data_IF_427386896170
#
_entry.id   IF_427386896170
#
_cell.length_a   1.000
_cell.length_b   1.000
_cell.length_c   1.000
_cell.angle_alpha   90.00
_cell.angle_beta   90.00
_cell.angle_gamma   90.00
#
_symmetry.space_group_name_H-M   'P 1'
#
loop_
_entity.id
_entity.type
_entity.pdbx_description
1 polymer ?
#
# COMPACT_ATOMS: atom_id res chain seq x y z
N UNK A 1 -14.09 23.54 -0.24
CA UNK A 1 -12.40 23.59 -0.82
C UNK A 1 -12.52 24.52 -2.36
N UNK A 2 -11.93 25.44 -2.42
CA UNK A 2 -11.29 25.97 -3.54
C UNK A 2 -11.57 25.15 -5.35
N UNK A 3 -11.87 25.89 -5.90
CA UNK A 3 -11.87 24.96 -7.07
C UNK A 3 -10.55 23.97 -7.67
N UNK A 4 -9.71 24.43 -7.55
CA UNK A 4 -8.50 24.00 -7.85
C UNK A 4 -8.19 22.64 -6.92
N UNK A 5 -8.35 22.81 -5.09
CA UNK A 5 -8.34 21.56 -4.59
C UNK A 5 -9.22 20.90 -5.15
N UNK A 6 -10.83 21.08 -5.27
CA UNK A 6 -11.43 20.47 -5.74
C UNK A 6 -11.00 19.27 -7.06
N UNK A 7 -10.93 19.98 -7.89
CA UNK A 7 -9.98 19.57 -9.21
C UNK A 7 -8.89 18.35 -8.89
N UNK A 8 -7.73 19.28 -7.98
CA UNK A 8 -6.96 18.01 -7.74
C UNK A 8 -7.28 16.95 -6.71
N UNK A 9 -8.03 17.14 -5.71
CA UNK A 9 -8.39 16.24 -5.12
C UNK A 9 -9.57 14.67 -5.22
N UNK A 10 -10.43 15.51 -5.75
CA UNK A 10 -11.47 14.55 -5.94
C UNK A 10 -11.91 13.82 -7.39
N UNK A 11 -11.10 15.24 -8.34
CA UNK A 11 -10.79 14.38 -9.70
C UNK A 11 -9.38 13.68 -10.16
N UNK A 12 -8.37 13.46 -9.27
CA UNK A 12 -7.44 13.54 -9.23
C UNK A 12 -6.70 13.89 -10.62
N UNK A 13 -6.65 15.41 -10.71
CA UNK A 13 -5.91 16.17 -11.17
C UNK A 13 -4.57 16.16 -10.50
N UNK A 14 -3.32 16.48 -11.64
CA UNK A 14 -2.46 17.25 -10.97
C UNK A 14 -2.67 18.73 -10.66
N UNK A 15 -1.98 19.47 -9.46
CA UNK A 15 -2.04 21.13 -9.32
C UNK A 15 -1.92 21.93 -10.02
N UNK A 16 -0.90 21.63 -11.17
CA UNK A 16 -0.86 22.99 -12.38
C UNK A 16 -2.10 22.47 -13.30
N UNK A 17 -2.35 21.17 -13.57
CA UNK A 17 -3.32 21.16 -14.29
C UNK A 17 -5.20 21.40 -13.81
N UNK A 18 -4.94 21.27 -12.44
CA UNK A 18 -6.11 22.14 -11.79
C UNK A 18 -6.21 23.62 -11.48
N UNK A 19 -4.91 24.18 -11.50
CA UNK A 19 -4.71 25.55 -11.94
C UNK A 19 -4.98 25.63 -13.06
N UNK A 20 -4.45 25.15 -14.55
CA UNK A 20 -5.17 25.24 -15.70
C UNK A 20 -6.08 25.69 -15.85
N UNK A 21 -7.16 24.32 -15.07
CA UNK A 21 -8.09 24.71 -15.81
C UNK A 21 -8.97 25.43 -15.23
N UNK A 22 -8.71 26.30 -13.95
CA UNK A 22 -9.33 27.15 -13.52
C UNK A 22 -8.98 28.68 -14.08
N UNK A 23 -7.97 28.57 -14.82
CA UNK A 23 -6.80 29.43 -15.22
C UNK A 23 -8.23 29.73 -16.57
N UNK A 24 -8.55 28.52 -17.58
CA UNK A 24 -9.14 28.44 -18.60
C UNK A 24 -10.55 29.02 -18.54
N UNK A 25 -11.21 28.82 -17.19
CA UNK A 25 -12.68 28.49 -17.14
C UNK A 25 -12.52 30.49 -16.54
N UNK A 26 -11.95 30.91 -16.34
CA UNK A 26 -12.15 32.43 -16.17
C UNK A 26 -12.58 32.77 -14.82
N UNK A 27 -12.39 31.82 -14.11
CA UNK A 27 -13.25 31.74 -12.70
C UNK A 27 -11.82 32.50 -11.07
N UNK A 28 -10.87 32.34 -11.51
CA UNK A 28 -9.50 32.17 -10.72
C UNK A 28 -10.05 33.46 -9.62
N UNK A 29 -10.63 34.61 -10.28
CA UNK A 29 -11.45 35.56 -9.01
C UNK A 29 -12.70 35.73 -8.13
N UNK A 30 -13.14 34.22 -9.03
CA UNK A 30 -14.56 34.02 -7.90
C UNK A 30 -14.15 33.35 -6.67
N UNK A 31 -14.80 34.28 -5.74
CA UNK A 31 -14.53 33.74 -4.21
C UNK A 31 -15.00 32.48 -3.60
N UNK A 32 -14.85 31.29 -2.91
CA UNK A 32 -15.27 30.14 -3.26
C UNK A 32 -17.07 29.85 -2.47
N UNK A 33 -17.23 31.27 -1.85
CA UNK A 33 -18.73 31.18 -1.24
C UNK A 33 -19.01 31.47 -2.11
N UNK A 34 -18.95 32.08 -3.54
CA UNK A 34 -19.79 32.69 -5.03
C UNK A 34 -20.15 31.60 -5.56
N UNK A 35 -19.67 30.24 -5.58
CA UNK A 35 -19.63 29.47 -6.66
C UNK A 35 -21.10 28.89 -6.50
N UNK A 36 -21.76 28.78 -7.75
CA UNK A 36 -22.88 28.27 -8.10
C UNK A 36 -22.90 27.53 -9.57
N UNK A 37 -24.44 26.94 -9.78
CA UNK A 37 -24.11 26.06 -10.73
C UNK A 37 -23.65 26.10 -11.92
N UNK A 38 -24.10 27.70 -12.52
CA UNK A 38 -23.05 28.33 -14.20
C UNK A 38 -21.90 27.58 -13.89
N UNK A 39 -21.20 28.60 -12.64
CA UNK A 39 -19.60 28.30 -12.37
C UNK A 39 -19.21 26.83 -13.11
N UNK A 40 -20.28 25.72 -12.23
CA UNK A 40 -19.72 24.36 -11.85
C UNK A 40 -19.64 24.30 -13.70
N UNK A 41 -20.55 24.69 -14.59
CA UNK A 41 -21.00 24.46 -16.28
C UNK A 41 -19.39 25.07 -16.45
N UNK A 42 -19.35 25.99 -16.35
CA UNK A 42 -17.75 26.98 -16.89
C UNK A 42 -16.85 25.85 -17.11
N UNK A 43 -16.54 25.96 -15.22
CA UNK A 43 -15.50 24.61 -15.02
C UNK A 43 -15.42 23.52 -15.83
N UNK A 44 -16.68 23.08 -16.13
CA UNK A 44 -16.74 21.50 -16.70
C UNK A 44 -16.33 21.64 -18.40
N UNK A 45 -17.07 22.60 -18.98
CA UNK A 45 -16.38 23.20 -20.12
C UNK A 45 -14.82 23.13 -20.18
N UNK A 46 -14.24 23.76 -19.56
CA UNK A 46 -12.82 24.24 -19.59
C UNK A 46 -11.85 23.09 -19.30
N UNK A 47 -12.50 22.14 -18.67
CA UNK A 47 -11.77 20.68 -18.00
C UNK A 47 -12.23 19.91 -19.60
N UNK A 48 -13.30 20.06 -20.06
CA UNK A 48 -13.03 19.06 -21.48
C UNK A 48 -12.37 19.71 -22.78
N UNK A 49 -12.43 21.18 -22.77
CA UNK A 49 -11.27 21.94 -23.92
C UNK A 49 -9.69 21.61 -23.05
N UNK A 50 -9.03 21.14 -22.06
CA UNK A 50 -7.88 20.47 -21.65
C UNK A 50 -7.53 19.46 -21.91
N UNK A 51 -8.87 18.10 -21.45
CA UNK A 51 -9.05 16.95 -22.27
C UNK A 51 -8.80 16.77 -23.95
N UNK A 52 -9.39 18.02 -24.82
CA UNK A 52 -9.48 17.52 -25.96
C UNK A 52 -8.12 17.95 -26.80
N UNK A 53 -7.62 18.94 -25.85
CA UNK A 53 -6.04 19.68 -26.44
C UNK A 53 -4.93 18.44 -26.03
N UNK A 54 -5.26 17.34 -24.98
CA UNK A 54 -4.45 16.56 -24.65
C UNK A 54 -4.35 15.38 -25.67
N UNK A 55 -5.63 15.35 -26.09
CA UNK A 55 -5.92 13.93 -27.41
C UNK A 55 -5.47 14.43 -28.06
N UNK A 56 -4.64 15.51 -28.74
CA UNK A 56 -4.14 15.77 -30.11
C UNK A 56 -2.79 15.24 -29.73
N UNK A 57 -2.22 15.08 -28.67
CA UNK A 57 -1.47 14.47 -29.02
C UNK A 57 0.19 15.10 -29.23
N UNK A 58 0.35 16.30 -28.79
CA UNK A 58 1.15 17.16 -28.62
C UNK A 58 2.36 17.42 -27.14
N UNK A 59 2.94 18.08 -27.45
CA UNK A 59 4.29 18.13 -26.42
C UNK A 59 4.37 20.11 -26.35
N UNK A 60 4.75 20.47 -25.26
CA UNK A 60 4.89 21.69 -24.66
C UNK A 60 5.79 21.57 -23.71
N UNK A 61 7.06 22.19 -24.20
CA UNK A 61 8.20 22.21 -23.04
C UNK A 61 8.53 23.72 -22.49
N UNK A 62 8.60 23.82 -21.16
CA UNK A 62 8.39 25.02 -20.48
C UNK A 62 10.08 25.27 -19.89
N UNK A 63 11.64 25.44 -20.03
CA UNK A 63 12.74 25.74 -19.75
C UNK A 63 12.73 26.59 -18.88
N UNK A 64 12.10 27.40 -18.61
CA UNK A 64 12.38 27.89 -16.99
C UNK A 64 11.62 27.33 -15.77
N UNK A 65 10.66 26.27 -16.20
CA UNK A 65 10.04 25.99 -15.02
C UNK A 65 10.28 24.05 -15.16
N UNK A 66 11.19 23.76 -15.86
CA UNK A 66 11.52 22.63 -16.18
C UNK A 66 10.72 21.57 -16.21
N UNK A 67 9.08 21.57 -17.38
CA UNK A 67 8.11 21.63 -17.14
C UNK A 67 7.67 20.65 -18.64
N UNK A 68 7.48 19.48 -18.71
CA UNK A 68 7.16 18.86 -19.58
C UNK A 68 5.12 18.60 -19.86
N UNK A 69 4.58 18.94 -20.44
CA UNK A 69 3.29 19.53 -21.18
C UNK A 69 2.42 18.66 -22.18
N UNK A 70 1.50 17.78 -22.61
CA UNK A 70 0.39 17.33 -23.26
C UNK A 70 -0.34 18.44 -23.47
N UNK A 71 -0.23 19.71 -22.59
CA UNK A 71 -1.14 20.60 -23.33
C UNK A 71 -0.97 22.27 -23.11
N UNK A 72 -0.81 22.97 -24.10
CA UNK A 72 -0.19 24.36 -23.40
C UNK A 72 -0.92 25.04 -22.06
N UNK A 73 0.49 24.84 -21.37
CA UNK A 73 -0.22 26.24 -20.06
C UNK A 73 -0.74 27.60 -19.98
N UNK A 74 -1.58 28.38 -19.93
CA UNK A 74 -1.56 29.58 -19.85
C UNK A 74 -1.62 29.96 -18.19
N UNK A 75 -1.63 29.37 -17.18
CA UNK A 75 -1.63 29.46 -16.06
C UNK A 75 0.07 29.62 -15.84
N UNK A 76 0.68 29.17 -16.70
CA UNK A 76 2.30 29.38 -16.66
C UNK A 76 2.54 31.09 -16.93
N UNK A 77 1.78 31.74 -17.48
CA UNK A 77 2.05 33.14 -17.99
C UNK A 77 3.16 33.40 -18.82
N UNK A 78 3.47 32.04 -19.56
CA UNK A 78 5.12 32.05 -20.21
C UNK A 78 4.57 31.52 -21.64
N UNK A 79 5.07 31.60 -22.88
CA UNK A 79 5.31 30.58 -24.10
C UNK A 79 5.81 29.09 -23.83
N UNK A 80 5.89 28.11 -24.48
CA UNK A 80 6.72 27.05 -24.19
C UNK A 80 7.46 27.33 -24.95
N UNK A 81 8.55 26.95 -24.29
CA UNK A 81 10.58 27.48 -25.04
C UNK A 81 10.48 25.93 -25.95
N UNK A 82 9.81 24.75 -26.16
CA UNK A 82 9.46 24.22 -27.68
C UNK A 82 7.92 23.58 -27.51
N UNK A 83 8.32 23.18 -28.54
CA UNK A 83 6.54 22.36 -29.16
C UNK A 83 6.98 21.37 -30.01
N UNK A 84 6.57 19.84 -29.70
CA UNK A 84 6.27 19.08 -30.52
C UNK A 84 4.95 18.77 -30.75
N UNK A 85 5.07 18.08 -32.27
CA UNK A 85 3.63 17.39 -32.87
C UNK A 85 3.28 16.22 -32.13
N UNK A 86 4.19 15.49 -31.35
CA UNK A 86 3.99 14.33 -30.88
C UNK A 86 4.90 13.88 -29.32
N UNK A 87 4.02 13.88 -28.43
CA UNK A 87 3.81 13.90 -26.69
C UNK A 87 5.03 12.56 -26.46
N UNK A 88 4.66 11.62 -27.34
CA UNK A 88 6.43 10.66 -27.03
C UNK A 88 7.67 10.99 -27.81
N UNK A 89 7.61 11.65 -28.50
CA UNK A 89 9.21 12.51 -29.07
C UNK A 89 9.70 13.48 -27.53
N UNK A 90 8.67 14.32 -27.49
CA UNK A 90 8.55 15.60 -26.52
C UNK A 90 8.96 14.52 -24.83
N UNK A 91 8.72 13.72 -24.41
CA UNK A 91 9.10 12.52 -23.66
C UNK A 91 10.54 12.13 -23.62
N UNK A 92 11.05 11.69 -25.08
CA UNK A 92 12.20 10.98 -25.15
C UNK A 92 13.38 12.15 -25.14
N UNK A 93 13.05 13.43 -25.95
CA UNK A 93 13.71 14.62 -26.08
C UNK A 93 14.16 14.95 -24.28
N UNK A 94 12.92 15.23 -23.45
CA UNK A 94 12.86 15.23 -22.02
C UNK A 94 13.76 14.66 -21.29
N UNK A 95 13.64 13.46 -21.54
CA UNK A 95 14.89 12.79 -20.54
C UNK A 95 15.98 12.26 -21.42
N UNK A 96 16.34 13.05 -22.90
CA UNK A 96 17.76 12.46 -23.11
C UNK A 96 18.44 13.98 -22.84
N UNK A 97 17.73 15.25 -22.59
CA UNK A 97 18.34 16.65 -21.98
C UNK A 97 18.21 16.95 -21.01
N UNK A 98 17.31 15.56 -19.73
CA UNK A 98 17.25 15.43 -18.16
C UNK A 98 18.16 14.14 -17.82
N UNK A 99 19.31 14.31 -18.35
CA UNK A 99 20.49 12.54 -17.64
C UNK A 99 20.33 12.83 -16.27
N UNK A 100 19.69 11.98 -15.64
CA UNK A 100 19.46 11.41 -14.27
C UNK A 100 20.55 12.64 -13.46
N UNK A 101 20.14 13.65 -12.64
CA UNK A 101 21.24 14.19 -11.80
C UNK A 101 20.12 14.50 -10.59
N UNK A 102 20.01 12.80 -9.75
CA UNK A 102 19.55 13.32 -8.70
C UNK A 102 20.02 13.66 -7.83
N UNK A 103 19.88 15.26 -7.64
CA UNK A 103 20.11 15.78 -6.71
C UNK A 103 19.13 15.57 -4.93
N UNK A 104 19.85 14.33 -4.66
CA UNK A 104 19.32 13.52 -3.36
C UNK A 104 18.96 14.58 -2.11
N UNK A 105 19.72 15.66 -1.86
CA UNK A 105 20.07 15.95 -1.11
C UNK A 105 18.63 17.83 -1.07
N UNK A 106 18.63 18.04 -2.06
CA UNK A 106 17.45 19.48 -2.10
C UNK A 106 16.23 18.50 -1.65
N UNK A 107 15.50 17.87 -2.20
CA UNK A 107 14.10 17.10 -2.42
C UNK A 107 14.02 16.36 -0.94
N UNK A 108 14.98 15.79 -0.47
CA UNK A 108 14.70 15.42 0.80
C UNK A 108 14.43 16.47 2.11
N UNK A 109 15.25 17.48 2.35
CA UNK A 109 15.27 18.26 2.73
C UNK A 109 13.80 19.13 3.21
N UNK A 110 13.20 19.36 1.66
CA UNK A 110 12.02 20.05 0.74
C UNK A 110 10.77 18.99 1.69
N UNK A 111 11.12 17.64 1.87
CA UNK A 111 10.24 16.62 2.42
C UNK A 111 10.25 16.59 3.57
N UNK A 112 11.10 16.37 4.31
CA UNK A 112 11.37 16.61 5.79
C UNK A 112 10.37 18.06 6.33
N UNK A 113 10.83 19.10 5.66
CA UNK A 113 10.24 20.83 5.80
C UNK A 113 8.69 20.23 6.26
N UNK A 114 8.01 19.78 4.72
CA UNK A 114 6.85 19.60 4.56
C UNK A 114 6.05 18.41 5.52
N UNK A 115 7.10 17.44 6.66
CA UNK A 115 6.88 16.51 7.14
C UNK A 115 6.58 17.24 9.16
N UNK A 116 7.53 18.27 8.83
CA UNK A 116 7.66 18.86 10.08
C UNK A 116 6.32 19.68 10.63
N UNK A 117 6.04 20.32 9.41
CA UNK A 117 4.74 21.00 9.09
C UNK A 117 3.71 20.84 9.72
N UNK A 118 3.08 18.93 9.09
CA UNK A 118 2.42 18.22 9.41
C UNK A 118 2.46 17.72 10.78
N UNK A 119 3.46 17.31 11.45
CA UNK A 119 3.88 17.50 12.64
C UNK A 119 3.46 18.35 13.60
N UNK A 120 3.95 20.17 13.40
CA UNK A 120 3.25 20.67 14.16
C UNK A 120 1.71 20.91 14.36
N UNK A 121 1.13 20.80 13.03
CA UNK A 121 0.01 20.78 12.88
C UNK A 121 -0.82 19.89 13.58
N UNK A 122 -0.43 18.51 13.61
CA UNK A 122 -0.95 17.20 14.10
C UNK A 122 -0.61 17.61 15.95
N UNK A 123 0.63 18.39 16.32
CA UNK A 123 0.92 18.66 17.77
C UNK A 123 -0.11 19.74 17.73
N UNK A 124 -0.64 20.53 17.78
CA UNK A 124 -1.68 21.62 17.49
C UNK A 124 -3.26 20.79 17.77
N UNK A 125 -3.43 20.16 16.89
CA UNK A 125 -4.58 19.25 16.72
C UNK A 125 -4.59 18.60 18.13
N UNK A 126 -3.74 17.56 18.57
CA UNK A 126 -3.75 16.79 19.56
C UNK A 126 -3.96 17.28 21.21
N UNK A 127 -3.02 18.50 21.25
CA UNK A 127 -3.34 19.41 22.22
C UNK A 127 -4.64 20.00 22.30
N UNK A 128 -5.21 20.58 21.80
CA UNK A 128 -6.74 21.17 21.17
C UNK A 128 -7.63 19.78 21.48
N UNK A 129 -7.33 18.73 21.11
CA UNK A 129 -8.60 17.45 21.80
C UNK A 129 -8.65 16.81 22.55
N UNK A 130 -7.44 17.17 23.10
CA UNK A 130 -6.79 16.60 24.82
C UNK A 130 -7.74 17.69 25.67
N UNK A 131 -7.34 19.14 25.51
CA UNK A 131 -7.93 20.02 26.54
C UNK A 131 -9.27 20.22 26.41
N UNK A 132 -10.53 19.90 24.97
CA UNK A 132 -11.57 19.77 25.14
C UNK A 132 -11.98 18.30 25.96
N UNK A 133 -11.60 16.98 25.76
CA UNK A 133 -11.63 16.19 26.60
C UNK A 133 -11.49 16.65 28.06
N UNK A 134 -10.75 17.55 28.29
CA UNK A 134 -10.31 17.56 29.98
C UNK A 134 -11.79 18.51 30.02
N UNK A 135 -11.89 19.38 29.48
CA UNK A 135 -12.96 20.16 29.44
C UNK A 135 -14.33 19.64 30.04
N UNK A 136 -14.65 18.52 28.99
CA UNK A 136 -15.67 17.83 29.66
C UNK A 136 -15.76 16.77 30.38
N UNK A 137 -14.33 16.84 30.89
CA UNK A 137 -14.43 16.13 32.67
C UNK A 137 -14.61 17.13 33.65
N UNK A 138 -14.26 18.09 33.32
CA UNK A 138 -14.43 19.60 34.69
C UNK A 138 -15.64 19.76 34.57
N UNK A 139 -16.40 20.15 33.21
CA UNK A 139 -17.82 19.92 33.56
C UNK A 139 -19.00 19.51 32.99
N UNK A 140 -18.46 18.13 33.25
CA UNK A 140 -19.15 17.17 33.45
C UNK A 140 -20.84 17.57 33.58
N UNK A 141 -21.21 17.66 34.76
CA UNK A 141 -22.58 17.73 35.50
C UNK A 141 -23.05 19.03 34.38
N UNK A 142 -22.50 20.17 34.01
CA UNK A 142 -23.11 21.02 32.99
C UNK A 142 -23.46 21.04 31.54
N UNK A 143 -22.44 19.78 31.33
CA UNK A 143 -22.50 19.18 29.95
C UNK A 143 -23.29 18.46 29.83
N UNK A 144 -23.94 17.33 31.10
CA UNK A 144 -24.53 16.59 30.54
C UNK A 144 -26.32 17.26 31.00
N UNK A 145 -26.38 18.49 31.76
CA UNK A 145 -27.75 19.27 31.86
C UNK A 145 -28.29 19.90 30.51
N UNK A 146 -26.67 20.67 29.85
CA UNK A 146 -26.97 21.24 28.33
C UNK A 146 -27.72 19.92 27.35
N UNK A 147 -26.90 18.50 27.30
CA UNK A 147 -27.40 17.57 26.41
C UNK A 147 -28.63 16.99 26.47
N UNK A 148 -29.06 17.21 27.49
CA UNK A 148 -30.97 16.61 27.67
C UNK A 148 -31.88 17.83 27.62
N UNK A 149 -31.24 19.11 27.58
CA UNK A 149 -31.90 20.02 27.31
C UNK A 149 -32.43 20.32 26.05
N UNK A 150 -31.12 19.97 25.21
CA UNK A 150 -31.04 19.98 23.66
C UNK A 150 -32.11 18.43 23.30
N UNK A 151 -31.93 17.57 23.37
CA UNK A 151 -32.41 16.32 23.65
C UNK A 151 -33.96 16.36 23.52
N UNK A 152 -34.46 17.42 24.80
CA UNK A 152 -36.06 17.32 24.86
C UNK A 152 -36.65 18.42 24.44
N UNK A 153 -35.93 19.06 23.18
CA UNK A 153 -36.17 20.21 22.52
C UNK A 153 -36.36 21.58 23.23
N UNK A 154 -36.02 21.79 24.36
CA UNK A 154 -36.28 22.76 25.01
C UNK A 154 -35.18 23.59 24.75
N UNK A 155 -34.04 23.43 24.43
CA UNK A 155 -32.83 24.25 24.39
C UNK A 155 -32.65 25.35 22.95
N UNK A 156 -33.76 25.10 22.30
CA UNK A 156 -33.53 25.80 20.87
C UNK A 156 -34.54 27.20 21.35
N UNK A 157 -35.02 27.35 22.13
CA UNK A 157 -35.60 28.84 22.72
C UNK A 157 -34.83 29.48 23.70
N UNK A 158 -34.17 30.89 23.22
CA UNK A 158 -33.02 31.92 24.12
C UNK A 158 -31.79 31.24 23.93
N UNK A 159 -31.57 30.97 23.24
CA UNK A 159 -29.91 30.88 22.42
C UNK A 159 -29.19 32.04 22.35
N UNK A 160 -28.19 32.54 22.40
CA UNK A 160 -26.60 31.66 23.81
C UNK A 160 -27.57 31.50 25.28
N UNK A 161 -27.37 30.48 25.58
CA UNK A 161 -27.86 30.19 27.38
C UNK A 161 -26.71 29.84 27.99
N UNK A 162 -26.21 30.15 29.12
CA UNK A 162 -25.11 29.60 30.28
C UNK A 162 -26.02 29.12 31.36
N UNK A 163 -25.18 27.52 31.30
CA UNK A 163 -25.20 26.54 32.50
C UNK A 163 -24.37 26.21 33.28
N UNK A 164 -24.01 26.61 34.17
CA UNK A 164 -22.88 26.52 35.33
C UNK A 164 -21.69 26.87 34.73
N UNK A 165 -21.63 27.73 34.18
CA UNK A 165 -20.17 28.88 33.83
C UNK A 165 -20.22 28.09 32.00
N UNK A 166 -21.06 27.11 31.41
CA UNK A 166 -20.34 26.93 29.76
C UNK A 166 -21.80 27.49 29.38
N UNK A 167 -21.53 28.19 28.05
CA UNK A 167 -22.50 28.73 26.94
C UNK A 167 -22.95 27.66 26.06
N UNK A 168 -24.37 27.19 26.09
CA UNK A 168 -24.53 26.62 25.07
C UNK A 168 -24.83 27.84 23.56
N UNK A 169 -24.46 27.62 22.65
CA UNK A 169 -24.27 28.20 21.18
C UNK A 169 -25.41 28.53 20.22
N UNK A 170 -25.27 26.98 19.96
CA UNK A 170 -26.65 26.83 18.60
C UNK A 170 -26.49 25.35 19.15
N UNK A 171 -28.02 24.76 18.62
CA UNK A 171 -28.21 23.55 18.73
C UNK A 171 -28.69 23.35 17.30
N UNK A 172 -28.08 22.46 16.73
CA UNK A 172 -28.81 21.55 15.53
C UNK A 172 -29.16 20.37 15.26
N UNK A 173 -30.43 20.24 15.33
CA UNK A 173 -31.53 19.58 15.25
C UNK A 173 -31.13 18.56 14.06
N UNK A 174 -30.53 18.60 13.42
CA UNK A 174 -30.25 17.49 12.01
C UNK A 174 -29.35 16.41 12.32
N UNK A 175 -28.47 17.29 12.54
CA UNK A 175 -27.23 16.61 13.43
C UNK A 175 -26.83 16.21 14.58
N UNK A 176 -28.20 16.03 15.55
CA UNK A 176 -27.97 16.39 16.86
C UNK A 176 -27.19 16.44 17.29
N UNK A 177 -26.38 18.03 17.19
CA UNK A 177 -24.96 18.79 17.50
C UNK A 177 -25.61 19.46 18.59
N UNK A 178 -24.97 20.17 19.56
CA UNK A 178 -24.84 21.13 20.09
C UNK A 178 -23.50 22.21 20.25
N UNK A 179 -23.75 23.45 20.13
CA UNK A 179 -22.17 23.83 19.83
C UNK A 179 -21.59 24.39 21.46
N UNK A 180 -20.72 23.82 22.35
CA UNK A 180 -20.77 24.61 23.63
C UNK A 180 -19.40 25.54 23.62
N UNK A 181 -19.16 26.90 24.48
CA UNK A 181 -18.30 27.46 24.70
C UNK A 181 -17.71 27.66 25.67
N UNK A 182 -16.94 27.88 26.25
CA UNK A 182 -16.78 28.69 27.69
C UNK A 182 -15.22 29.32 27.31
N UNK A 183 -14.58 30.53 27.73
CA UNK A 183 -13.41 31.28 26.80
C UNK A 183 -13.06 30.85 25.55
N UNK A 184 -11.91 30.49 25.08
CA UNK A 184 -11.48 29.94 24.21
C UNK A 184 -11.63 28.53 23.61
N UNK A 185 -12.17 27.61 24.52
CA UNK A 185 -12.35 26.76 24.16
C UNK A 185 -14.32 26.55 23.63
N UNK A 186 -14.30 25.80 22.36
CA UNK A 186 -15.44 25.53 21.85
C UNK A 186 -15.08 23.98 21.29
N UNK A 187 -16.42 23.81 20.80
CA UNK A 187 -16.32 22.24 21.22
C UNK A 187 -17.81 21.73 20.58
N UNK A 188 -17.93 20.93 19.82
CA UNK A 188 -19.32 20.49 19.63
C UNK A 188 -19.95 19.02 20.39
N UNK A 189 -20.69 18.72 20.69
CA UNK A 189 -21.46 17.42 21.66
C UNK A 189 -22.53 17.25 21.07
N UNK A 190 -22.71 15.46 20.65
CA UNK A 190 -23.83 15.16 20.20
C UNK A 190 -24.73 15.04 21.58
N UNK A 191 -25.96 15.37 20.76
CA UNK A 191 -27.01 15.46 22.45
C UNK A 191 -27.90 13.96 22.47
N UNK A 192 -28.03 13.25 21.11
CA UNK A 192 -28.22 11.33 21.65
C UNK A 192 -27.16 10.73 21.91
N UNK A 193 -25.87 11.18 22.65
CA UNK A 193 -24.92 10.07 23.26
C UNK A 193 -24.53 10.46 24.60
N UNK A 194 -24.09 10.09 25.18
CA UNK A 194 -23.95 9.99 26.73
C UNK A 194 -22.50 10.75 26.49
N UNK A 195 -22.55 11.66 27.26
CA UNK A 195 -21.48 12.56 28.09
C UNK A 195 -19.92 11.97 27.51
N UNK A 196 -20.22 10.80 28.50
CA UNK A 196 -18.67 10.31 28.41
C UNK A 196 -18.18 9.69 26.86
N UNK A 197 -19.49 9.31 26.41
CA UNK A 197 -19.04 8.54 24.48
C UNK A 197 -18.54 10.05 24.10
N UNK A 198 -19.06 11.34 23.92
CA UNK A 198 -18.22 12.52 23.66
C UNK A 198 -17.11 13.09 23.67
N UNK A 199 -16.61 12.68 25.88
CA UNK A 199 -15.38 12.81 25.90
C UNK A 199 -14.59 11.42 25.47
N UNK A 200 -14.73 10.22 25.58
CA UNK A 200 -13.83 9.51 24.52
C UNK A 200 -13.84 9.33 23.19
N UNK A 201 -14.54 10.32 22.40
CA UNK A 201 -13.88 11.27 21.14
C UNK A 201 -13.41 11.60 21.07
N UNK A 202 -13.32 13.05 21.93
CA UNK A 202 -12.12 13.52 21.74
C UNK A 202 -10.68 13.53 22.24
N UNK A 203 -10.93 12.11 23.31
CA UNK A 203 -9.48 11.35 23.76
C UNK A 203 -8.88 10.67 22.99
N UNK A 204 -10.08 10.42 21.89
CA UNK A 204 -9.37 9.60 21.29
C UNK A 204 -8.99 9.81 20.14
N UNK A 205 -9.55 11.49 19.74
CA UNK A 205 -9.13 12.06 18.44
C UNK A 205 -7.67 12.81 18.51
N UNK A 206 -7.16 13.03 19.96
CA UNK A 206 -6.29 13.19 20.51
C UNK A 206 -5.14 12.25 20.60
N UNK A 207 -5.52 10.74 20.69
CA UNK A 207 -4.63 9.46 20.73
C UNK A 207 -4.20 9.33 19.31
N UNK A 208 -5.17 9.70 18.33
CA UNK A 208 -4.91 9.23 16.49
C UNK A 208 -4.14 9.80 16.59
N UNK A 209 -3.92 11.57 16.50
CA UNK A 209 -3.38 12.29 16.37
C UNK A 209 -2.13 12.12 16.61
N UNK A 210 -1.82 11.76 18.11
CA UNK A 210 -0.22 11.51 18.36
C UNK A 210 0.57 10.29 17.94
N UNK A 211 -0.51 9.06 17.61
CA UNK A 211 -0.18 8.21 16.64
C UNK A 211 0.04 8.45 15.46
N UNK A 212 -0.82 9.48 14.81
CA UNK A 212 0.03 10.16 13.71
C UNK A 212 1.42 10.77 13.65
N UNK A 213 1.52 11.48 14.49
CA UNK A 213 2.66 12.48 15.24
C UNK A 213 3.99 11.20 15.38
N UNK A 214 4.08 10.12 15.67
CA UNK A 214 4.99 8.72 16.32
C UNK A 214 5.30 8.13 14.56
N UNK A 215 3.97 7.97 13.95
CA UNK A 215 4.37 7.42 12.53
C UNK A 215 5.09 8.56 11.66
N UNK A 216 5.36 9.91 11.85
CA UNK A 216 5.66 10.13 10.99
C UNK A 216 7.50 11.09 11.56
N UNK A 217 7.68 10.96 12.91
CA UNK A 217 8.98 11.11 13.73
C UNK A 217 9.77 10.06 13.05
N UNK A 218 9.24 9.02 13.03
CA UNK A 218 10.29 7.73 12.38
C UNK A 218 10.28 7.93 10.97
N UNK A 219 9.80 8.56 10.37
CA UNK A 219 9.76 8.59 8.76
C UNK A 219 11.25 9.94 8.87
N UNK A 220 11.17 10.78 9.34
CA UNK A 220 12.00 11.97 9.57
C UNK A 220 13.41 10.68 10.40
N UNK A 221 13.10 10.17 11.25
CA UNK A 221 14.29 9.37 11.45
C UNK A 221 15.03 8.60 10.92
N UNK A 222 14.13 7.81 9.55
CA UNK A 222 14.64 7.18 8.81
C UNK A 222 15.61 8.07 7.62
N UNK A 223 14.87 9.17 7.29
CA UNK A 223 15.77 9.91 6.89
C UNK A 223 17.00 10.60 7.32
N UNK A 224 17.11 10.98 8.61
CA UNK A 224 18.38 11.62 9.34
C UNK A 224 19.23 10.16 9.53
N UNK A 225 18.71 9.15 9.80
CA UNK A 225 20.01 7.82 9.85
C UNK A 225 19.93 7.78 8.36
N UNK A 226 19.78 7.72 6.78
CA UNK A 226 20.46 7.53 5.74
C UNK A 226 21.26 8.77 5.47
N UNK A 227 21.10 10.49 5.71
CA UNK A 227 21.87 11.51 6.05
C UNK A 227 23.28 11.02 6.71
N UNK A 228 22.88 10.77 7.74
CA UNK A 228 23.93 10.35 8.59
C UNK A 228 25.39 9.14 8.80
N UNK A 229 24.79 8.19 7.63
CA UNK A 229 25.42 7.50 7.59
C UNK A 229 26.51 7.69 5.99
N UNK A 230 25.95 8.85 5.59
CA UNK A 230 26.24 9.43 4.21
C UNK A 230 25.60 8.66 2.90
N UNK A 231 25.38 8.46 1.50
CA UNK A 231 24.42 7.11 0.90
C UNK A 231 25.83 6.32 1.20
N UNK A 232 26.00 5.81 1.67
CA UNK A 232 25.92 3.96 1.44
C UNK A 232 25.11 3.93 0.84
N UNK A 233 24.63 4.05 -0.49
CA UNK A 233 23.97 3.81 -1.75
C UNK A 233 24.93 2.47 -2.04
N UNK A 234 24.25 1.48 -1.11
CA UNK A 234 24.26 -0.53 -1.67
C UNK A 234 23.85 0.80 -3.22
N UNK A 235 24.57 0.53 -3.95
CA UNK A 235 23.89 0.40 -5.16
C UNK A 235 23.35 -1.05 -4.89
N UNK A 236 22.00 -1.18 -5.32
CA UNK A 236 21.44 -1.94 -5.29
C UNK A 236 21.46 -2.40 -6.66
N UNK A 237 21.82 -3.62 -7.16
CA UNK A 237 21.95 -4.07 -8.55
C UNK A 237 21.16 -4.25 -9.28
N UNK A 238 20.79 -2.94 -10.14
CA UNK A 238 19.30 -3.61 -11.04
C UNK A 238 19.65 -4.65 -11.97
N UNK A 239 19.20 -5.95 -11.28
CA UNK A 239 19.49 -6.87 -12.25
C UNK A 239 19.63 -6.46 -13.60
N UNK A 240 20.54 -6.95 -14.14
CA UNK A 240 21.02 -6.32 -15.88
C UNK A 240 19.83 -7.22 -16.56
N UNK A 241 18.82 -6.78 -17.53
CA UNK A 241 17.80 -7.05 -18.99
C UNK A 241 18.02 -8.25 -19.21
N UNK A 242 18.23 -9.48 -18.50
CA UNK A 242 18.25 -10.85 -18.67
C UNK A 242 17.21 -11.08 -19.40
N UNK A 243 16.77 -11.90 -20.44
CA UNK A 243 15.71 -12.58 -20.32
C UNK A 243 15.35 -13.41 -19.57
N UNK A 244 14.02 -13.18 -18.68
CA UNK A 244 13.02 -13.87 -17.90
C UNK A 244 13.19 -15.17 -18.32
N UNK A 245 13.22 -16.09 -17.37
CA UNK A 245 12.63 -17.80 -17.47
C UNK A 245 11.15 -17.20 -17.56
N UNK A 246 10.28 -18.52 -18.51
CA UNK A 246 8.85 -18.54 -18.26
C UNK A 246 8.40 -18.73 -16.94
N UNK A 247 9.03 -19.14 -16.02
CA UNK A 247 8.92 -19.85 -14.70
C UNK A 247 8.89 -18.35 -13.79
N UNK A 248 9.47 -17.73 -13.84
CA UNK A 248 9.52 -16.10 -13.16
C UNK A 248 7.89 -15.89 -13.17
N UNK A 249 7.00 -16.01 -14.00
CA UNK A 249 5.76 -15.06 -13.86
C UNK A 249 5.30 -15.84 -12.89
N UNK A 250 5.57 -16.95 -11.91
CA UNK A 250 5.39 -17.58 -10.68
C UNK A 250 5.71 -17.61 -9.47
N UNK A 251 5.37 -17.77 -8.97
CA UNK A 251 6.36 -18.24 -7.56
C UNK A 251 7.30 -19.48 -7.54
N UNK A 252 8.43 -19.40 -7.60
CA UNK A 252 9.52 -20.80 -8.16
C UNK A 252 10.50 -20.48 -6.51
N UNK A 253 10.88 -21.84 -7.43
CA UNK A 253 12.53 -22.17 -6.59
C UNK A 253 13.11 -23.48 -7.30
N UNK A 254 13.93 -23.63 -7.03
CA UNK A 254 14.44 -25.02 -7.20
C UNK A 254 15.09 -25.90 -5.77
N UNK A 255 14.50 -27.42 -5.82
CA UNK A 255 14.78 -27.93 -4.57
C UNK A 255 16.12 -28.08 -4.64
N UNK A 256 16.12 -28.67 -3.22
CA UNK A 256 18.02 -29.23 -3.46
C UNK A 256 18.66 -30.10 -4.16
N UNK A 257 17.50 -31.35 -4.60
CA UNK A 257 17.91 -31.85 -5.37
C UNK A 257 18.20 -31.48 -6.94
N UNK A 258 17.79 -30.16 -6.72
CA UNK A 258 17.75 -29.42 -8.48
C UNK A 258 16.48 -29.59 -9.39
N UNK A 259 15.40 -29.76 -8.39
CA UNK A 259 14.24 -30.02 -9.14
C UNK A 259 13.21 -28.57 -9.46
N UNK A 260 12.87 -27.90 -10.52
CA UNK A 260 11.99 -26.50 -10.39
C UNK A 260 10.31 -27.07 -9.47
N UNK A 261 10.02 -26.26 -8.86
CA UNK A 261 8.82 -25.80 -8.03
C UNK A 261 8.59 -24.34 -8.53
N UNK A 262 7.07 -24.58 -9.18
CA UNK A 262 6.31 -23.55 -9.42
C UNK A 262 5.11 -23.24 -8.62
N UNK A 263 4.64 -22.15 -8.20
CA UNK A 263 3.43 -21.94 -7.27
C UNK A 263 2.88 -20.76 -7.97
N UNK A 264 1.24 -20.00 -8.36
CA UNK A 264 0.14 -19.84 -8.84
C UNK A 264 0.64 -18.51 -7.46
N UNK A 265 0.64 -17.08 -7.85
CA UNK A 265 0.70 -15.74 -7.28
C UNK A 265 -0.88 -15.32 -6.76
N UNK A 266 -2.25 -15.61 -7.69
CA UNK A 266 -3.02 -15.04 -7.12
C UNK A 266 -4.23 -16.38 -7.93
N UNK A 267 -5.46 -16.45 -8.15
CA UNK A 267 -6.57 -16.92 -8.47
C UNK A 267 -6.02 -17.03 -10.22
N UNK A 268 -5.84 -16.50 -10.89
CA UNK A 268 -5.76 -16.72 -12.64
C UNK A 268 -4.38 -17.03 -12.46
N UNK A 269 -3.47 -16.92 -12.38
CA UNK A 269 -2.13 -17.55 -12.28
C UNK A 269 -1.85 -19.57 -11.56
N UNK A 270 -2.60 -19.77 -10.67
CA UNK A 270 -3.05 -20.84 -9.97
C UNK A 270 -3.81 -21.85 -11.11
N UNK A 271 -4.48 -20.88 -12.15
CA UNK A 271 -5.21 -21.86 -13.08
C UNK A 271 -4.74 -21.70 -14.32
N UNK A 272 -3.66 -21.32 -14.83
CA UNK A 272 -2.91 -21.00 -15.93
C UNK A 272 -1.29 -22.13 -15.35
N UNK A 273 -1.14 -22.29 -14.45
CA UNK A 273 -0.07 -23.37 -14.24
C UNK A 273 -0.64 -24.49 -14.39
N UNK A 274 -1.64 -24.88 -13.35
CA UNK A 274 -2.06 -26.34 -13.92
C UNK A 274 -2.54 -26.73 -14.90
N UNK A 275 -3.33 -26.14 -15.83
CA UNK A 275 -3.62 -26.19 -17.03
C UNK A 275 -2.16 -26.07 -17.96
N UNK A 276 -1.84 -25.09 -18.18
CA UNK A 276 -0.09 -25.04 -19.53
C UNK A 276 1.10 -25.92 -19.02
N UNK A 277 0.69 -25.83 -17.58
CA UNK A 277 2.71 -26.66 -16.87
C UNK A 277 2.71 -27.68 -16.36
N UNK A 278 1.00 -28.16 -15.88
CA UNK A 278 1.23 -29.58 -14.80
C UNK A 278 0.92 -31.00 -16.12
N UNK A 279 2.30 -31.24 -16.14
CA UNK A 279 2.66 -32.40 -17.20
C UNK A 279 2.31 -33.81 -16.68
N UNK A 280 2.45 -34.93 -17.65
CA UNK A 280 1.73 -36.15 -16.93
C UNK A 280 3.16 -36.70 -15.60
N UNK A 281 4.41 -36.37 -15.88
CA UNK A 281 5.26 -36.86 -14.86
C UNK A 281 5.57 -35.77 -13.56
N UNK A 282 4.87 -34.93 -13.70
CA UNK A 282 4.93 -33.57 -12.63
C UNK A 282 4.03 -34.23 -11.37
N UNK A 283 4.05 -33.52 -10.49
CA UNK A 283 3.26 -33.29 -9.11
C UNK A 283 2.44 -32.52 -8.92
N UNK A 284 1.31 -32.51 -8.15
CA UNK A 284 0.60 -31.56 -8.05
C UNK A 284 0.49 -31.77 -6.43
N UNK A 285 0.79 -30.02 -5.51
CA UNK A 285 1.25 -30.03 -4.50
C UNK A 285 0.30 -28.88 -3.73
N UNK A 286 -0.40 -29.40 -2.72
CA UNK A 286 -1.63 -28.26 -2.24
C UNK A 286 -1.18 -28.37 -0.80
N UNK A 287 -1.09 -27.11 0.01
CA UNK A 287 -1.47 -27.51 1.41
C UNK A 287 -2.88 -27.67 1.64
N UNK A 288 -3.01 -28.46 3.22
CA UNK A 288 -4.51 -28.98 3.68
C UNK A 288 -5.05 -27.54 4.39
N UNK A 289 -5.11 -26.16 4.08
CA UNK A 289 -4.76 -24.91 4.64
C UNK A 289 -5.59 -23.57 3.67
N UNK A 290 -6.80 -23.24 3.66
CA UNK A 290 -7.06 -22.33 2.84
C UNK A 290 -6.43 -21.12 2.17
N UNK A 291 -6.72 -21.35 1.24
CA UNK A 291 -5.84 -19.93 0.49
C UNK A 291 -3.83 -20.53 0.15
N UNK A 292 -4.05 -21.85 0.49
CA UNK A 292 -2.51 -22.27 -0.51
C UNK A 292 -3.10 -22.16 -2.03
N UNK A 293 -1.62 -21.88 -2.45
CA UNK A 293 -1.49 -21.76 -3.74
C UNK A 293 -1.69 -23.25 -4.50
N UNK A 294 -2.12 -23.54 -5.73
CA UNK A 294 -1.65 -24.47 -6.97
C UNK A 294 -0.17 -24.33 -6.93
N UNK A 295 0.30 -25.46 -6.50
CA UNK A 295 1.48 -25.76 -6.31
C UNK A 295 2.59 -27.54 -7.55
N UNK A 296 3.46 -27.01 -8.04
CA UNK A 296 3.14 -28.50 -9.17
C UNK A 296 5.15 -28.23 -9.06
N UNK A 297 5.46 -29.39 -8.82
CA UNK A 297 6.59 -29.94 -8.80
C UNK A 297 7.17 -30.61 -10.02
N UNK A 298 8.64 -30.13 -10.36
CA UNK A 298 8.26 -30.68 -12.27
C UNK A 298 9.39 -31.35 -12.00
N UNK A 299 9.13 -32.93 -12.55
CA UNK A 299 9.91 -33.79 -12.12
C UNK A 299 11.07 -34.08 -13.74
N UNK A 300 10.50 -33.65 -14.82
CA UNK A 300 10.92 -33.54 -16.09
C UNK A 300 11.87 -34.29 -16.71
N UNK A 301 13.13 -34.58 -17.06
CA UNK A 301 13.80 -35.69 -17.36
C UNK A 301 15.08 -35.86 -15.99
N UNK A 302 15.11 -35.43 -15.35
CA UNK A 302 15.80 -35.21 -13.57
C UNK A 302 15.18 -36.63 -13.36
N UNK A 303 14.61 -37.76 -13.16
CA UNK A 303 14.15 -38.31 -12.84
C UNK A 303 13.17 -38.40 -11.58
N UNK A 304 13.38 -39.40 -10.59
CA UNK A 304 11.87 -39.01 -9.35
C UNK A 304 12.23 -38.49 -8.17
N UNK A 305 11.68 -37.54 -7.91
CA UNK A 305 11.92 -36.40 -7.10
C UNK A 305 11.94 -37.49 -5.25
N UNK A 306 12.55 -37.51 -4.78
CA UNK A 306 12.98 -37.86 -3.44
C UNK A 306 12.23 -37.19 -2.44
N UNK A 307 11.88 -38.06 -1.22
CA UNK A 307 11.08 -37.44 -0.01
C UNK A 307 11.45 -36.02 0.49
N UNK A 308 12.78 -35.80 0.16
CA UNK A 308 12.69 -34.03 0.58
C UNK A 308 12.70 -32.52 -0.34
N UNK A 309 12.55 -33.56 -1.78
CA UNK A 309 11.82 -32.54 -2.66
C UNK A 309 10.52 -32.69 -2.21
N UNK A 310 9.81 -33.75 -2.09
CA UNK A 310 8.49 -33.68 -1.86
C UNK A 310 8.08 -32.89 -0.57
N UNK A 311 9.20 -32.84 0.61
CA UNK A 311 9.30 -31.95 1.79
C UNK A 311 9.33 -30.69 1.55
N UNK A 312 10.34 -30.52 0.24
CA UNK A 312 10.32 -29.09 0.55
C UNK A 312 9.26 -28.18 -0.13
N UNK A 313 8.95 -28.57 -1.74
CA UNK A 313 7.54 -28.73 -2.15
C UNK A 313 6.33 -28.06 -1.39
N UNK A 314 6.27 -28.93 -0.22
CA UNK A 314 4.87 -29.11 0.70
C UNK A 314 5.45 -27.93 1.36
N UNK A 315 6.50 -27.36 2.20
CA UNK A 315 6.66 -26.81 3.03
C UNK A 315 6.52 -25.43 2.20
N UNK A 316 7.08 -25.11 1.11
CA UNK A 316 6.94 -24.25 0.58
C UNK A 316 5.53 -23.76 -0.17
N UNK A 317 4.13 -24.63 -0.27
CA UNK A 317 2.64 -24.52 -0.70
C UNK A 317 2.05 -24.15 1.01
N UNK A 318 2.58 -24.67 2.06
CA UNK A 318 2.39 -24.37 3.42
C UNK A 318 2.15 -22.70 3.61
N UNK A 319 3.87 -22.44 3.41
CA UNK A 319 4.16 -21.31 3.67
C UNK A 319 3.84 -19.78 2.47
N UNK A 320 3.43 -20.35 1.66
CA UNK A 320 2.98 -19.03 0.72
C UNK A 320 0.99 -19.49 1.14
N UNK A 321 0.47 -20.52 1.61
CA UNK A 321 -1.33 -20.48 2.13
C UNK A 321 -1.54 -19.04 3.58
N UNK A 322 -2.41 -19.21 3.74
CA UNK A 322 -3.48 -18.56 4.83
C UNK A 322 -2.56 -18.81 6.24
N UNK A 323 -1.74 -20.10 6.27
CA UNK A 323 -1.18 -20.46 7.62
C UNK A 323 -0.31 -19.82 7.86
N UNK A 324 0.79 -19.21 6.91
CA UNK A 324 1.63 -18.09 7.16
C UNK A 324 1.27 -16.63 7.40
N UNK A 325 -0.04 -16.00 7.14
CA UNK A 325 -0.61 -15.28 7.51
C UNK A 325 -1.60 -15.18 9.07
N UNK A 326 -1.64 -16.53 8.89
CA UNK A 326 -2.12 -16.51 10.49
C UNK A 326 -1.57 -16.94 12.02
N UNK A 327 -0.43 -16.33 11.47
CA UNK A 327 1.32 -16.91 12.19
C UNK A 327 1.04 -18.37 12.76
N UNK A 328 0.85 -19.45 12.09
CA UNK A 328 0.95 -20.83 12.37
C UNK A 328 2.29 -21.20 11.81
N UNK A 329 2.95 -22.02 13.23
CA UNK A 329 4.33 -22.41 13.41
C UNK A 329 4.40 -24.09 12.65
N UNK A 330 2.98 -24.41 12.24
CA UNK A 330 3.22 -25.82 11.29
C UNK A 330 1.88 -26.11 10.96
N UNK A 331 1.70 -26.75 9.43
CA UNK A 331 0.56 -27.16 8.74
C UNK A 331 0.95 -28.62 8.26
N UNK A 332 -0.06 -29.15 7.23
CA UNK A 332 0.01 -29.87 6.65
C UNK A 332 0.03 -30.20 4.63
N UNK A 333 0.15 -30.78 3.99
CA UNK A 333 0.25 -30.88 3.16
C UNK A 333 0.52 -32.04 2.22
N UNK A 334 -0.44 -31.89 0.99
CA UNK A 334 -0.09 -33.22 0.41
C UNK A 334 0.00 -33.02 -1.16
N UNK A 335 0.65 -34.32 -1.66
CA UNK A 335 0.73 -34.51 -2.98
C UNK A 335 -0.23 -35.55 -4.10
N UNK A 336 -0.26 -35.10 -5.37
CA UNK A 336 -1.14 -35.71 -5.82
C UNK A 336 -0.51 -35.97 -7.43
N UNK A 337 -0.72 -37.04 -8.27
CA UNK A 337 -0.12 -37.34 -9.28
C UNK A 337 -1.60 -36.47 -10.77
N UNK A 338 -0.91 -35.88 -11.89
CA UNK A 338 -1.93 -35.10 -13.03
C UNK A 338 -3.56 -36.00 -12.84
N UNK A 339 -3.38 -36.98 -13.30
CA UNK A 339 -4.70 -37.46 -13.29
C UNK A 339 -5.65 -37.52 -12.21
N UNK A 340 -5.23 -37.13 -11.04
CA UNK A 340 -5.94 -37.09 -9.68
C UNK A 340 -6.50 -35.84 -9.29
N UNK A 341 -6.03 -34.29 -10.79
CA UNK A 341 -6.57 -33.02 -10.77
C UNK A 341 -7.52 -33.04 -11.31
N UNK A 342 -8.79 -33.04 -11.20
CA UNK A 342 -9.92 -32.20 -12.00
C UNK A 342 -10.55 -30.67 -12.06
N UNK A 343 -11.17 -30.28 -12.91
CA UNK A 343 -11.91 -29.32 -12.91
C UNK A 343 -13.06 -29.59 -13.22
N UNK A 344 -13.60 -30.43 -13.25
CA UNK A 344 -14.90 -30.89 -13.30
C UNK A 344 -15.96 -30.92 -11.63
N UNK A 345 -16.73 -30.27 -11.73
CA UNK A 345 -17.46 -30.64 -10.09
C UNK A 345 -18.03 -31.96 -10.15
N UNK A 346 -18.74 -32.32 -9.32
CA UNK A 346 -19.99 -33.10 -8.98
C UNK A 346 -21.38 -32.09 -9.20
N UNK A 347 -22.08 -33.14 -9.82
CA UNK A 347 -23.71 -32.42 -10.29
C UNK A 347 -24.11 -31.54 -9.15
N UNK A 348 -24.13 -29.92 -9.51
CA UNK A 348 -24.88 -29.18 -8.53
C UNK A 348 -23.64 -28.09 -7.91
N UNK A 349 -22.30 -28.27 -8.08
CA UNK A 349 -21.37 -27.33 -7.42
C UNK A 349 -20.35 -27.20 -8.40
N UNK A 350 -20.11 -26.03 -7.92
CA UNK A 350 -19.51 -24.66 -8.66
C UNK A 350 -17.89 -24.67 -8.37
N UNK A 351 -16.72 -24.75 -8.96
CA UNK A 351 -15.33 -24.87 -8.63
C UNK A 351 -14.90 -23.63 -9.39
N UNK A 352 -14.73 -22.52 -8.07
CA UNK A 352 -14.00 -21.07 -8.34
C UNK A 352 -13.31 -21.34 -9.12
N UNK A 353 -12.81 -20.14 -9.88
CA UNK A 353 -11.39 -19.74 -10.72
C UNK A 353 -10.30 -19.74 -9.71
N UNK A 354 -8.99 -21.03 -9.85
CA UNK A 354 -7.99 -21.25 -9.75
C UNK A 354 -8.30 -22.37 -8.82
N UNK A 355 -9.38 -22.94 -8.51
CA UNK A 355 -9.44 -24.29 -7.32
C UNK A 355 -9.70 -25.30 -8.60
N UNK A 356 -8.99 -26.33 -8.00
CA UNK A 356 -9.07 -27.72 -8.30
C UNK A 356 -9.22 -28.78 -7.38
N UNK A 357 -10.00 -29.56 -7.69
CA UNK A 357 -10.74 -30.89 -7.52
C UNK A 357 -9.62 -31.62 -7.01
N UNK A 358 -9.58 -32.71 -6.43
CA UNK A 358 -8.31 -33.75 -6.56
C UNK A 358 -9.24 -35.06 -5.77
N UNK A 359 -9.23 -35.88 -6.60
CA UNK A 359 -10.14 -37.04 -6.72
C UNK A 359 -9.06 -38.43 -6.16
N UNK A 360 -9.46 -39.60 -5.07
CA UNK A 360 -8.62 -40.32 -5.45
C UNK A 360 -7.52 -40.15 -3.70
N UNK A 361 -6.60 -41.29 -3.42
CA UNK A 361 -5.56 -41.25 -2.97
C UNK A 361 -4.37 -39.95 -2.82
N UNK A 362 -4.07 -39.24 -1.52
CA UNK A 362 -3.18 -38.21 -1.07
C UNK A 362 -2.41 -38.68 -0.53
N UNK A 363 -1.33 -38.28 -0.94
CA UNK A 363 0.05 -38.19 -0.35
C UNK A 363 0.15 -37.37 0.55
N UNK A 364 0.18 -37.43 1.91
CA UNK A 364 0.16 -36.38 2.97
C UNK A 364 1.26 -36.38 3.61
N UNK A 365 2.15 -35.04 3.70
CA UNK A 365 3.23 -34.86 4.62
C UNK A 365 2.50 -34.20 5.94
N UNK A 366 2.74 -34.39 6.94
CA UNK A 366 2.29 -34.00 8.22
C UNK A 366 3.24 -32.87 8.95
N UNK A 367 2.80 -31.88 9.77
CA UNK A 367 3.97 -31.43 10.68
C UNK A 367 5.22 -30.13 9.83
N UNK A 368 4.91 -30.12 8.73
CA UNK A 368 5.84 -28.98 7.94
C UNK A 368 5.77 -27.77 8.74
N UNK A 369 7.36 -27.61 9.50
CA UNK A 369 7.21 -26.06 9.92
C UNK A 369 7.15 -25.06 8.49
N UNK A 370 6.72 -24.01 8.84
CA UNK A 370 6.59 -22.79 8.19
C UNK A 370 7.97 -22.13 8.70
N UNK A 371 9.05 -21.69 7.68
CA UNK A 371 9.93 -21.45 7.40
C UNK A 371 11.21 -21.36 6.16
N UNK A 372 11.19 -19.57 5.94
CA UNK A 372 11.77 -19.47 4.69
C UNK A 372 12.97 -19.37 4.55
N UNK A 373 13.89 -19.69 3.28
CA UNK A 373 15.15 -18.49 3.72
C UNK A 373 15.32 -17.82 2.32
N UNK A 374 15.78 -16.94 2.34
CA UNK A 374 16.05 -16.14 0.90
C UNK A 374 17.77 -16.25 0.55
N UNK A 375 17.85 -16.09 -0.39
CA UNK A 375 19.60 -16.19 -0.90
C UNK A 375 19.67 -15.58 -2.38
N UNK A 376 20.88 -15.48 -2.73
CA UNK A 376 20.87 -15.03 -4.67
C UNK A 376 21.10 -16.31 -4.68
N UNK A 377 20.74 -16.35 -6.10
CA UNK A 377 21.41 -17.99 -7.32
C UNK A 377 21.31 -17.33 -7.97
N UNK A 378 21.98 -17.46 -9.19
CA UNK A 378 22.45 -17.48 -10.78
C UNK A 378 21.49 -17.89 -11.61
N UNK A 379 20.68 -17.22 -12.16
CA UNK A 379 20.04 -17.59 -13.16
C UNK A 379 20.70 -16.84 -14.65
N UNK A 380 20.94 -17.66 -15.35
CA UNK A 380 22.06 -17.38 -16.52
C UNK A 380 22.29 -16.11 -16.54
N UNK A 381 23.91 -16.24 -15.65
CA UNK A 381 24.56 -15.05 -15.31
C UNK A 381 23.98 -13.57 -14.61
N UNK A 382 22.97 -13.90 -14.18
CA UNK A 382 22.56 -12.91 -13.34
C UNK A 382 21.88 -13.56 -11.86
N UNK A 383 22.53 -12.57 -11.15
CA UNK A 383 21.62 -12.93 -9.40
C UNK A 383 20.21 -12.41 -9.11
N UNK A 384 19.76 -13.20 -8.82
CA UNK A 384 18.57 -12.96 -8.45
C UNK A 384 18.10 -13.71 -7.08
N UNK A 385 17.32 -12.79 -6.19
CA UNK A 385 16.46 -13.40 -5.03
C UNK A 385 16.01 -14.74 -5.34
N UNK A 386 16.29 -15.72 -4.20
CA UNK A 386 15.15 -17.00 -4.18
C UNK A 386 15.04 -17.28 -3.17
N UNK A 387 13.38 -17.67 -2.84
CA UNK A 387 13.03 -17.63 -1.67
C UNK A 387 12.59 -19.04 -1.72
N UNK A 388 12.91 -20.37 -0.80
CA UNK A 388 12.72 -21.75 -0.70
C UNK A 388 12.84 -21.91 0.51
N UNK A 389 12.12 -23.14 0.96
CA UNK A 389 12.10 -23.92 2.27
C UNK A 389 13.65 -24.19 2.38
N UNK A 390 14.57 -23.86 3.75
CA UNK A 390 15.98 -24.27 4.10
C UNK A 390 16.23 -25.65 3.58
N UNK A 391 17.16 -26.00 3.21
CA UNK A 391 17.81 -26.83 2.53
C UNK A 391 18.51 -28.02 4.04
N UNK A 392 18.44 -29.07 4.09
CA UNK A 392 18.83 -29.59 5.15
C UNK A 392 20.24 -30.29 4.59
N UNK A 393 20.35 -30.13 3.74
CA UNK A 393 21.24 -31.19 3.37
C UNK A 393 22.72 -30.03 2.34
N UNK A 394 22.13 -28.61 2.10
CA UNK A 394 23.13 -27.95 1.70
C UNK A 394 23.37 -26.92 3.18
N UNK A 395 24.95 -27.35 3.68
CA UNK A 395 25.60 -26.03 4.44
C UNK A 395 26.81 -25.37 3.69
N UNK A 396 25.76 -24.52 2.76
CA UNK A 396 26.67 -23.50 2.07
C UNK A 396 26.99 -22.10 3.19
N UNK A 397 27.75 -22.31 4.00
CA UNK A 397 28.47 -21.04 4.96
C UNK A 397 28.77 -19.81 4.05
N UNK A 398 28.84 -19.28 3.18
CA UNK A 398 29.53 -18.23 2.77
C UNK A 398 28.48 -17.28 1.74
N UNK A 399 26.98 -17.80 1.53
CA UNK A 399 26.07 -17.10 1.10
C UNK A 399 25.02 -16.39 1.88
N UNK A 400 25.27 -14.60 1.31
CA UNK A 400 23.79 -14.13 2.44
C UNK A 400 22.84 -14.61 2.13
N UNK A 401 22.49 -15.05 3.41
CA UNK A 401 20.98 -16.03 3.66
C UNK A 401 20.33 -14.97 4.77
N UNK A 402 18.87 -15.09 4.44
CA UNK A 402 17.96 -14.04 5.47
C UNK A 402 16.59 -15.67 5.59
N UNK A 403 16.68 -15.77 6.87
CA UNK A 403 15.71 -16.98 7.18
C UNK A 403 14.80 -16.15 7.97
N UNK A 404 13.13 -16.26 7.11
CA UNK A 404 11.95 -15.45 7.52
C UNK A 404 10.98 -16.80 8.52
N UNK A 405 10.23 -16.67 9.43
CA UNK A 405 9.22 -16.97 9.86
C UNK A 405 8.16 -16.28 10.26
N UNK A 406 6.76 -16.63 10.41
CA UNK A 406 5.57 -15.87 10.38
C UNK A 406 5.92 -15.25 11.36
N UNK A 407 5.35 -13.79 11.67
CA UNK A 407 5.09 -12.83 12.47
C UNK A 407 4.45 -11.32 12.25
N UNK A 408 5.16 -10.84 12.70
CA UNK A 408 4.00 -9.10 13.13
C UNK A 408 4.79 -7.88 12.23
N UNK A 409 5.59 -8.26 12.17
CA UNK A 409 6.73 -6.85 10.79
C UNK A 409 5.64 -7.02 9.79
N UNK A 410 5.66 -5.49 8.97
CA UNK A 410 4.61 -5.54 8.02
C UNK A 410 5.97 -6.25 7.03
N UNK A 411 5.26 -6.77 5.59
CA UNK A 411 5.74 -6.76 4.02
C UNK A 411 6.61 -5.62 3.88
N UNK A 412 6.44 -5.17 4.14
CA UNK A 412 7.51 -3.67 3.80
C UNK A 412 8.47 -3.33 4.42
N UNK A 413 8.73 -3.51 5.63
CA UNK A 413 9.76 -3.61 6.72
C UNK A 413 10.73 -4.90 6.26
N UNK A 414 9.95 -5.72 6.11
CA UNK A 414 10.60 -6.90 6.05
C UNK A 414 11.58 -7.08 4.78
N UNK A 415 10.92 -6.58 3.55
CA UNK A 415 11.53 -6.14 2.17
C UNK A 415 12.54 -5.45 2.21
N UNK A 416 12.46 -4.24 2.63
CA UNK A 416 13.93 -3.40 2.95
C UNK A 416 14.63 -4.00 3.87
N UNK A 417 14.95 -4.70 5.01
CA UNK A 417 15.80 -5.03 5.72
C UNK A 417 16.14 -6.32 5.27
N UNK A 418 15.58 -7.36 4.10
CA UNK A 418 15.92 -8.16 3.50
C UNK A 418 17.13 -7.62 2.14
N UNK A 419 16.35 -6.49 1.38
CA UNK A 419 16.92 -5.58 0.68
C UNK A 419 17.94 -4.98 1.13
N UNK A 420 18.29 -4.79 2.55
CA UNK A 420 19.99 -4.20 2.72
C UNK A 420 21.00 -5.18 3.35
N UNK A 421 20.41 -6.49 3.36
CA UNK A 421 21.32 -7.65 3.54
C UNK A 421 21.91 -7.96 2.18
N UNK A 422 20.55 -8.62 1.67
CA UNK A 422 21.55 -9.10 0.41
C UNK A 422 21.46 -7.78 -0.98
N UNK A 423 21.53 -7.11 -0.85
CA UNK A 423 22.32 -6.07 -2.11
C UNK A 423 20.91 -5.86 -3.13
N UNK A 424 19.98 -6.30 -2.84
CA UNK A 424 18.95 -6.31 -4.05
C UNK A 424 18.03 -5.40 -3.92
N UNK A 425 17.15 -5.07 -4.77
CA UNK A 425 16.09 -3.92 -4.96
C UNK A 425 15.24 -4.39 -3.56
N UNK A 426 14.10 -3.62 -3.41
CA UNK A 426 13.48 -3.70 -2.26
C UNK A 426 12.01 -4.37 -3.15
N UNK A 427 11.93 -3.91 -4.32
CA UNK A 427 10.73 -4.53 -5.29
C UNK A 427 10.67 -5.67 -5.44
N UNK A 428 11.78 -5.97 -5.68
CA UNK A 428 12.40 -7.65 -6.03
C UNK A 428 12.36 -8.48 -4.76
N UNK A 429 12.46 -8.29 -3.47
CA UNK A 429 12.38 -8.77 -2.72
C UNK A 429 10.49 -9.01 -2.05
N UNK A 430 10.15 -7.77 -2.21
CA UNK A 430 8.52 -7.48 -2.28
C UNK A 430 8.42 -8.06 -2.83
N UNK A 431 8.30 -8.75 -3.85
CA UNK A 431 7.64 -9.94 -4.91
C UNK A 431 7.37 -11.33 -4.63
N UNK A 432 8.52 -11.47 -4.18
CA UNK A 432 8.73 -12.95 -3.65
C UNK A 432 8.34 -13.54 -2.00
N UNK A 433 8.19 -12.31 -1.30
CA UNK A 433 7.85 -12.64 0.21
C UNK A 433 6.60 -13.54 0.34
N UNK A 434 6.45 -14.45 1.39
CA UNK A 434 4.66 -15.02 1.85
C UNK A 434 3.95 -13.57 2.26
N UNK A 435 2.70 -14.44 2.42
CA UNK A 435 1.95 -13.59 2.75
C UNK A 435 1.29 -13.00 4.17
N UNK A 436 1.19 -12.31 4.57
CA UNK A 436 0.78 -11.40 5.94
C UNK A 436 2.69 -11.04 6.17
N UNK A 437 2.37 -10.73 7.53
CA UNK A 437 3.87 -10.11 8.50
C UNK A 437 4.67 -11.47 8.72
N UNK A 438 5.92 -11.50 8.32
CA UNK A 438 7.34 -11.86 8.94
C UNK A 438 8.09 -11.46 9.74
N UNK A 439 8.86 -12.26 10.70
CA UNK A 439 10.29 -12.34 11.12
C UNK A 439 11.32 -12.83 10.73
N UNK A 440 12.22 -11.74 10.85
CA UNK A 440 13.87 -12.43 10.81
C UNK A 440 14.70 -13.01 11.89
N UNK A 441 14.71 -14.28 11.74
CA UNK A 441 15.25 -15.26 12.66
C UNK A 441 16.67 -14.82 12.59
N UNK A 442 17.29 -15.18 11.63
CA UNK A 442 18.54 -15.08 11.48
C UNK A 442 19.02 -14.12 9.94
N UNK A 443 20.06 -13.46 10.18
CA UNK A 443 20.81 -13.29 8.77
C UNK A 443 22.44 -13.36 9.26
N UNK A 444 22.55 -14.42 8.06
CA UNK A 444 24.09 -14.72 7.49
C UNK A 444 24.89 -13.91 6.86
#
# INVERSE_FOLDING_TARGET
>A
GSPVQTIATRLNFGGELAEEVVERSGLKAVATADFNLAHVKTLRAALQSVLGEALLGRGYYYESKDYLAPIEFRSFGETPSKVYEDFNLAVADYIRSHPNVETQGDSNARRIASIRESIAEFEKRAKENAEKGKFIAEHFAALQKILKLAANGKAAQGLPMTIEGVTLESVDQASKKVAVSQGEITLDLFYNESIGNNMNRYYSLAKEYRSKISGAQKIIEEFDRKDRRGSTTIEHRKSPRRKREWFESYRWFFTSEGFLVIAGRDAKSNEKIVKKHLGQRDFYIHADVYGAPSTILKSSDKGTPSEISFREACQFAVSFSRAWAAGMTSASAYWVLPSQVSKTPESGEFVSTGSWIVRGKRNYIFNIELVLEIDLVELKGTEVPMIHPPFPTQKDTDSKKVVLRPGDSKRSEVAARVSEILGVSREEIEAILPPGGSTIVSAA
#
